data_IF_252771343764
#
_entry.id   IF_252771343764
#
_cell.length_a   1.000
_cell.length_b   1.000
_cell.length_c   1.000
_cell.angle_alpha   90.00
_cell.angle_beta   90.00
_cell.angle_gamma   90.00
#
_symmetry.space_group_name_H-M   'P 1'
#
loop_
_entity.id
_entity.type
_entity.pdbx_description
1 polymer ?
#
# COMPACT_ATOMS: atom_id res chain seq x y z
N UNK A 1 -70.80 -31.69 -30.57
CA UNK A 1 -69.49 -31.56 -29.53
C UNK A 1 -68.58 -31.94 -30.11
N UNK A 2 -68.41 -31.05 -30.12
CA UNK A 2 -66.57 -31.18 -30.62
C UNK A 2 -65.65 -29.97 -29.75
N UNK A 3 -64.33 -30.79 -29.09
CA UNK A 3 -63.69 -31.02 -28.51
C UNK A 3 -62.49 -29.89 -28.77
N UNK A 4 -61.86 -28.94 -28.58
CA UNK A 4 -60.87 -28.24 -28.83
C UNK A 4 -59.80 -28.30 -28.00
N UNK A 5 -58.47 -29.05 -28.48
CA UNK A 5 -57.47 -29.55 -27.86
C UNK A 5 -56.36 -27.75 -28.08
N UNK A 6 -56.39 -27.20 -26.88
CA UNK A 6 -55.19 -26.05 -26.54
C UNK A 6 -54.18 -26.84 -26.80
N UNK A 7 -52.96 -26.91 -27.73
CA UNK A 7 -51.68 -27.01 -27.30
C UNK A 7 -50.83 -26.19 -27.01
N UNK A 8 -50.49 -25.94 -25.56
CA UNK A 8 -49.19 -25.24 -24.81
C UNK A 8 -48.13 -25.00 -25.75
N UNK A 9 -47.70 -24.81 -26.09
CA UNK A 9 -46.00 -24.19 -26.95
C UNK A 9 -45.09 -23.58 -25.80
N UNK A 10 -44.44 -24.52 -24.92
CA UNK A 10 -43.71 -23.88 -23.77
C UNK A 10 -42.29 -23.33 -24.71
N UNK A 11 -42.84 -21.88 -25.36
CA UNK A 11 -41.51 -21.33 -25.34
C UNK A 11 -39.94 -21.16 -24.29
N UNK A 12 -39.36 -21.97 -24.38
CA UNK A 12 -37.98 -22.08 -23.47
C UNK A 12 -36.90 -20.70 -24.08
N UNK A 13 -37.10 -19.58 -23.79
CA UNK A 13 -36.29 -18.35 -24.02
C UNK A 13 -35.00 -19.38 -23.19
N UNK A 14 -34.14 -19.44 -23.88
CA UNK A 14 -32.55 -19.91 -23.60
C UNK A 14 -32.19 -18.07 -23.44
N UNK A 15 -32.21 -17.75 -22.15
CA UNK A 15 -31.40 -16.17 -22.15
C UNK A 15 -29.71 -16.87 -22.02
N UNK A 16 -29.30 -16.20 -23.66
CA UNK A 16 -27.87 -17.24 -23.25
C UNK A 16 -27.52 -15.18 -22.78
N UNK A 17 -26.99 -15.96 -21.07
CA UNK A 17 -25.79 -14.42 -20.21
C UNK A 17 -24.68 -14.64 -21.36
N UNK A 18 -24.72 -13.83 -22.15
CA UNK A 18 -23.00 -13.67 -22.53
C UNK A 18 -22.22 -13.55 -21.57
N UNK A 19 -21.83 -14.62 -20.77
CA UNK A 19 -20.65 -14.72 -19.96
C UNK A 19 -19.27 -13.86 -20.81
N UNK A 20 -19.29 -12.93 -19.51
CA UNK A 20 -18.09 -11.67 -19.90
C UNK A 20 -16.88 -12.50 -20.07
N UNK A 21 -16.54 -12.39 -21.25
CA UNK A 21 -15.26 -13.18 -21.87
C UNK A 21 -14.28 -12.57 -21.08
N UNK A 22 -13.54 -13.27 -20.04
CA UNK A 22 -12.12 -13.54 -19.75
C UNK A 22 -11.02 -13.33 -20.54
N UNK A 23 -10.00 -12.96 -20.62
CA UNK A 23 -8.56 -13.74 -21.75
C UNK A 23 -7.67 -14.14 -20.08
N UNK A 24 -7.52 -15.17 -20.36
CA UNK A 24 -6.32 -15.78 -19.84
C UNK A 24 -5.03 -14.88 -20.49
N UNK A 25 -3.94 -14.36 -19.92
CA UNK A 25 -2.96 -13.50 -20.30
C UNK A 25 -1.86 -14.65 -20.47
N UNK A 26 -1.11 -14.61 -21.59
CA UNK A 26 -0.38 -15.49 -21.62
C UNK A 26 1.00 -15.40 -20.61
N UNK A 27 1.95 -16.52 -20.78
CA UNK A 27 2.79 -16.51 -19.66
C UNK A 27 3.74 -15.66 -20.25
N UNK A 28 4.57 -15.08 -19.39
CA UNK A 28 6.09 -14.46 -19.94
C UNK A 28 7.69 -15.05 -20.25
N UNK A 29 7.87 -15.27 -20.93
CA UNK A 29 9.20 -15.84 -21.27
C UNK A 29 10.25 -15.37 -19.64
N UNK A 30 10.99 -16.07 -19.25
CA UNK A 30 11.79 -16.11 -17.95
C UNK A 30 13.26 -15.97 -18.27
N UNK A 31 14.36 -15.32 -17.73
CA UNK A 31 15.55 -15.54 -17.90
C UNK A 31 15.72 -15.38 -16.35
N UNK A 32 16.99 -15.75 -15.72
CA UNK A 32 17.69 -15.61 -14.67
C UNK A 32 17.33 -16.90 -13.71
N UNK A 33 17.98 -16.84 -12.40
CA UNK A 33 18.36 -15.39 -11.72
C UNK A 33 18.83 -14.65 -12.06
N UNK A 34 19.49 -13.42 -12.10
CA UNK A 34 20.38 -12.61 -13.24
C UNK A 34 21.67 -12.58 -12.46
N UNK A 35 22.85 -13.36 -12.72
CA UNK A 35 23.62 -13.42 -11.82
C UNK A 35 25.06 -11.85 -12.27
N UNK A 36 24.85 -10.83 -13.57
CA UNK A 36 25.62 -10.22 -13.78
C UNK A 36 24.84 -9.99 -15.01
N UNK A 37 25.84 -9.06 -15.93
CA UNK A 37 27.46 -8.29 -15.18
C UNK A 37 26.55 -7.01 -14.31
N UNK A 38 27.75 -6.89 -13.09
CA UNK A 38 27.78 -5.99 -12.54
C UNK A 38 26.78 -5.70 -10.72
N UNK A 39 26.30 -4.75 -10.32
CA UNK A 39 25.37 -4.90 -9.13
C UNK A 39 24.32 -5.04 -9.69
N UNK A 40 23.03 -5.34 -8.89
CA UNK A 40 21.67 -5.26 -9.32
C UNK A 40 21.45 -4.02 -8.66
N UNK A 41 20.20 -3.45 -9.49
CA UNK A 41 19.68 -2.23 -9.06
C UNK A 41 18.91 -2.90 -7.68
N UNK A 42 18.90 -2.52 -6.05
CA UNK A 42 18.51 -2.98 -5.10
C UNK A 42 16.95 -2.81 -4.98
N UNK A 43 16.16 -1.76 -5.60
CA UNK A 43 15.05 -1.07 -5.44
C UNK A 43 14.68 -0.70 -4.14
N UNK A 44 15.46 -0.48 -3.28
CA UNK A 44 15.30 -0.27 -1.88
C UNK A 44 16.31 0.52 -1.46
N UNK A 45 15.75 1.97 -0.55
CA UNK A 45 16.40 2.71 -0.51
C UNK A 45 17.78 1.98 0.66
N UNK A 46 18.48 2.55 0.98
CA UNK A 46 20.15 2.16 1.87
C UNK A 46 18.75 2.00 3.70
N UNK A 47 19.11 0.86 4.04
CA UNK A 47 18.62 1.18 5.46
C UNK A 47 19.70 0.65 6.12
N UNK A 48 18.93 1.12 7.81
CA UNK A 48 19.70 0.87 8.84
C UNK A 48 20.02 -1.13 9.01
N UNK A 49 21.11 -0.81 9.82
CA UNK A 49 21.10 -2.37 10.24
C UNK A 49 20.10 -2.59 10.86
N UNK A 50 20.09 -4.12 11.04
CA UNK A 50 18.93 -5.16 11.30
C UNK A 50 17.49 -4.68 11.06
N UNK A 51 17.55 -4.29 9.39
CA UNK A 51 16.52 -4.01 9.01
C UNK A 51 16.39 -4.69 7.08
N UNK A 52 17.37 -4.84 6.97
CA UNK A 52 17.57 -5.01 5.63
C UNK A 52 16.67 -6.68 5.05
N UNK A 53 16.58 -7.18 3.96
CA UNK A 53 15.99 -8.52 3.82
C UNK A 53 17.10 -9.42 4.63
N UNK A 54 18.26 -9.30 4.45
CA UNK A 54 19.04 -10.65 5.09
C UNK A 54 19.16 -10.97 6.69
N UNK A 55 19.03 -9.66 7.22
CA UNK A 55 18.66 -9.60 8.61
C UNK A 55 17.20 -10.23 8.83
N UNK A 56 16.33 -10.41 8.38
CA UNK A 56 15.22 -11.09 8.01
C UNK A 56 15.34 -12.45 7.73
N UNK A 57 16.66 -13.09 6.99
CA UNK A 57 16.23 -14.12 6.53
C UNK A 57 16.50 -14.82 5.21
N UNK A 58 16.01 -13.17 4.70
CA UNK A 58 15.97 -13.40 3.23
C UNK A 58 17.06 -13.05 1.80
N UNK A 59 16.42 -13.82 0.82
CA UNK A 59 17.44 -13.77 -0.14
C UNK A 59 16.76 -12.94 -1.50
N UNK A 60 17.10 -12.10 -2.19
CA UNK A 60 16.65 -11.36 -3.24
C UNK A 60 17.52 -12.15 -4.75
N UNK A 61 16.37 -12.91 -4.95
CA UNK A 61 17.04 -12.70 -6.76
C UNK A 61 16.27 -11.52 -7.88
N UNK A 62 16.58 -11.16 -9.06
CA UNK A 62 16.40 -10.93 -10.27
C UNK A 62 15.72 -11.74 -11.55
N UNK A 63 15.39 -11.43 -11.77
CA UNK A 63 14.78 -12.14 -13.22
C UNK A 63 14.69 -11.09 -13.94
N UNK A 64 14.82 -11.02 -15.63
CA UNK A 64 14.14 -10.21 -16.63
C UNK A 64 12.92 -11.63 -16.72
N UNK A 65 11.97 -10.54 -17.38
CA UNK A 65 10.75 -11.65 -18.20
C UNK A 65 10.39 -10.72 -19.16
N UNK A 66 9.91 -11.41 -20.77
CA UNK A 66 9.84 -10.92 -21.62
C UNK A 66 8.00 -11.52 -22.20
N UNK A 67 7.49 -10.67 -23.33
CA UNK A 67 6.36 -11.06 -23.56
C UNK A 67 5.93 -10.20 -24.52
N UNK A 68 4.64 -9.73 -24.83
CA UNK A 68 4.02 -9.08 -25.90
C UNK A 68 3.09 -8.25 -25.21
N UNK A 69 2.64 -7.04 -25.27
CA UNK A 69 1.25 -6.18 -25.20
C UNK A 69 0.36 -5.95 -25.57
N UNK A 70 -0.99 -5.66 -25.76
CA UNK A 70 -1.46 -4.99 -27.36
C UNK A 70 -1.33 -2.96 -26.61
N UNK A 71 -1.22 -2.63 -28.00
CA UNK A 71 -1.58 -1.07 -27.78
C UNK A 71 -1.94 -0.41 -29.19
N UNK A 72 -2.96 -0.19 -28.82
CA UNK A 72 -4.37 0.24 -29.94
C UNK A 72 -4.09 -1.09 -30.98
N UNK A 73 -4.01 -1.12 -32.35
CA UNK A 73 -4.19 -2.11 -33.04
C UNK A 73 -2.61 -2.67 -33.32
N UNK A 74 -1.36 -2.50 -32.22
CA UNK A 74 -0.03 -3.32 -32.41
C UNK A 74 -0.02 -4.22 -30.90
N UNK A 75 0.89 -4.94 -31.28
CA UNK A 75 1.70 -6.08 -30.50
C UNK A 75 2.68 -6.10 -30.02
N UNK A 76 3.36 -4.99 -29.39
CA UNK A 76 4.79 -4.33 -29.00
C UNK A 76 5.37 -5.35 -28.10
N UNK A 77 6.48 -5.83 -28.27
CA UNK A 77 7.46 -6.43 -27.57
C UNK A 77 7.51 -6.23 -26.37
N UNK A 78 7.68 -6.63 -24.72
CA UNK A 78 8.25 -5.83 -23.64
C UNK A 78 9.26 -6.85 -23.29
N UNK A 79 10.38 -6.31 -22.75
CA UNK A 79 11.34 -6.92 -21.74
C UNK A 79 11.68 -6.32 -20.62
N UNK A 80 10.93 -6.58 -19.22
CA UNK A 80 11.05 -5.83 -18.23
C UNK A 80 11.83 -6.69 -16.73
N UNK A 81 12.03 -5.96 -15.59
CA UNK A 81 12.44 -6.25 -14.28
C UNK A 81 11.75 -6.90 -13.48
N UNK A 82 11.58 -7.99 -12.94
CA UNK A 82 11.59 -8.02 -11.19
C UNK A 82 12.31 -8.69 -10.35
N UNK A 83 12.31 -8.37 -9.29
CA UNK A 83 12.67 -8.52 -8.16
C UNK A 83 11.83 -9.31 -6.97
N UNK A 84 12.47 -10.76 -6.90
CA UNK A 84 11.46 -11.69 -5.83
C UNK A 84 12.72 -11.39 -4.43
N UNK A 85 11.67 -11.04 -3.05
CA UNK A 85 12.49 -11.20 -2.22
C UNK A 85 11.61 -12.09 -1.58
N UNK A 86 12.35 -13.26 -1.01
CA UNK A 86 11.60 -14.59 -0.38
C UNK A 86 12.65 -14.83 0.77
N UNK A 87 11.78 -15.34 1.75
CA UNK A 87 11.89 -16.23 2.83
C UNK A 87 13.38 -17.59 2.79
N UNK A 88 14.42 -17.59 3.14
CA UNK A 88 15.12 -18.85 3.46
C UNK A 88 15.16 -19.40 4.94
N UNK A 89 15.08 -20.74 4.98
CA UNK A 89 14.23 -21.53 4.01
C UNK A 89 12.92 -21.31 3.43
N UNK A 90 12.68 -21.82 2.26
CA UNK A 90 11.07 -22.15 1.44
C UNK A 90 10.03 -22.36 2.33
N UNK A 91 10.65 -23.26 3.83
CA UNK A 91 9.49 -24.04 4.73
C UNK A 91 9.55 -22.75 5.44
N UNK A 92 9.10 -21.37 5.20
CA UNK A 92 9.27 -20.14 6.16
C UNK A 92 7.84 -19.32 5.38
N UNK A 93 7.91 -20.22 3.99
CA UNK A 93 7.09 -19.37 3.44
C UNK A 93 5.62 -19.24 3.70
N UNK A 94 4.52 -17.81 3.70
CA UNK A 94 3.34 -17.93 4.37
C UNK A 94 2.27 -18.43 3.26
N UNK A 95 3.22 -19.00 1.84
CA UNK A 95 1.86 -18.81 0.85
C UNK A 95 1.58 -17.04 0.08
N UNK A 96 1.45 -15.90 0.51
CA UNK A 96 1.53 -14.88 0.51
C UNK A 96 2.49 -14.29 -0.27
N UNK A 97 1.98 -13.58 -1.57
CA UNK A 97 2.82 -12.98 -2.39
C UNK A 97 2.71 -11.49 -2.03
N UNK A 98 3.48 -10.32 -1.84
CA UNK A 98 3.09 -8.86 -1.82
C UNK A 98 3.60 -8.28 -3.00
N UNK A 99 3.36 -8.05 -4.03
CA UNK A 99 3.44 -7.72 -5.24
C UNK A 99 2.79 -5.89 -5.26
N UNK A 100 4.22 -5.03 -5.83
CA UNK A 100 4.44 -3.31 -5.95
C UNK A 100 4.89 -3.43 -7.45
N UNK A 101 4.23 -2.58 -7.95
CA UNK A 101 4.87 -1.84 -9.32
C UNK A 101 5.93 -0.99 -8.62
N UNK A 102 7.23 -0.44 -9.49
CA UNK A 102 8.59 -0.08 -9.15
C UNK A 102 7.58 1.76 -9.20
N UNK A 103 7.42 2.17 -8.17
CA UNK A 103 7.11 3.80 -8.12
C UNK A 103 7.85 4.33 -8.54
N UNK A 104 7.76 5.73 -9.18
CA UNK A 104 8.17 6.65 -10.39
C UNK A 104 9.95 7.10 -9.79
N UNK A 105 9.69 6.84 -8.54
CA UNK A 105 11.21 7.48 -8.01
C UNK A 105 12.23 6.22 -7.90
N UNK A 106 11.85 5.09 -8.60
CA UNK A 106 12.70 3.86 -8.96
C UNK A 106 13.08 3.10 -7.45
N UNK A 107 11.29 3.24 -6.36
CA UNK A 107 11.69 2.28 -5.50
C UNK A 107 10.41 1.58 -4.69
N UNK A 108 10.56 0.04 -3.95
CA UNK A 108 9.38 -0.27 -3.54
C UNK A 108 8.90 0.71 -2.41
N UNK A 109 7.95 1.67 -2.77
CA UNK A 109 7.91 2.57 -1.39
C UNK A 109 6.56 2.15 -0.70
N UNK A 110 5.67 1.48 -0.66
CA UNK A 110 4.59 0.76 -0.01
C UNK A 110 5.09 -0.58 0.90
N UNK A 111 6.36 -1.42 0.44
CA UNK A 111 7.21 -2.43 1.36
C UNK A 111 8.17 -2.13 1.59
N UNK A 112 9.12 -1.08 1.49
CA UNK A 112 9.92 -0.29 2.31
C UNK A 112 10.01 -0.05 3.58
N UNK A 113 8.26 0.69 4.12
CA UNK A 113 8.13 0.85 5.33
C UNK A 113 7.54 -0.30 6.02
N UNK A 114 6.60 -0.89 5.26
CA UNK A 114 6.08 -2.29 5.78
C UNK A 114 6.82 -3.70 5.89
N UNK A 115 7.83 -3.58 5.61
CA UNK A 115 8.91 -4.58 5.52
C UNK A 115 9.15 -5.42 6.50
N UNK A 116 9.50 -5.12 7.92
CA UNK A 116 9.39 -5.60 9.04
C UNK A 116 8.43 -6.81 9.34
N UNK A 117 7.04 -6.43 9.00
CA UNK A 117 5.95 -7.38 9.02
C UNK A 117 6.00 -8.25 8.16
N UNK A 118 5.85 -7.61 6.63
CA UNK A 118 5.93 -8.34 5.54
C UNK A 118 7.50 -9.82 5.70
N UNK A 119 8.27 -9.46 6.37
CA UNK A 119 9.37 -10.30 6.54
C UNK A 119 9.40 -11.34 7.61
N UNK A 120 8.60 -10.73 8.81
CA UNK A 120 8.22 -11.31 9.94
C UNK A 120 7.48 -12.52 9.80
N UNK A 121 6.77 -12.00 8.90
CA UNK A 121 5.28 -13.11 8.32
C UNK A 121 5.82 -14.23 7.55
N UNK A 122 6.65 -14.17 7.11
CA UNK A 122 7.45 -14.90 5.57
C UNK A 122 6.34 -15.15 4.70
N UNK A 123 6.06 -13.81 4.19
CA UNK A 123 5.44 -12.98 2.84
C UNK A 123 6.54 -13.11 1.61
N UNK A 124 6.46 -13.58 0.62
CA UNK A 124 7.10 -13.15 -0.48
C UNK A 124 6.92 -11.43 -1.00
N UNK A 125 8.00 -10.67 -1.34
CA UNK A 125 7.93 -9.49 -2.06
C UNK A 125 8.13 -9.42 -3.72
N UNK A 126 7.22 -8.86 -4.00
CA UNK A 126 7.54 -8.95 -5.57
C UNK A 126 7.33 -7.48 -6.25
N UNK A 127 8.37 -6.94 -6.64
CA UNK A 127 8.88 -5.95 -7.29
C UNK A 127 8.44 -6.19 -8.79
N UNK A 128 7.74 -5.15 -9.59
CA UNK A 128 7.85 -5.17 -11.19
C UNK A 128 8.42 -3.70 -11.56
N UNK A 129 8.96 -3.71 -12.17
CA UNK A 129 9.50 -2.92 -13.14
C UNK A 129 8.65 -2.31 -14.26
N UNK A 130 7.39 -2.21 -13.68
CA UNK A 130 6.26 -1.92 -14.66
C UNK A 130 6.56 -1.04 -15.97
N UNK A 131 6.63 0.08 -15.50
CA UNK A 131 6.67 1.94 -16.12
C UNK A 131 7.84 1.76 -17.08
N UNK A 132 7.61 2.10 -18.16
CA UNK A 132 9.03 2.30 -19.19
C UNK A 132 10.04 3.63 -18.88
N UNK A 133 9.22 4.62 -17.61
CA UNK A 133 10.02 5.40 -17.07
C UNK A 133 11.21 4.99 -16.58
N UNK A 134 10.99 4.03 -15.07
CA UNK A 134 11.30 3.28 -14.49
C UNK A 134 12.76 2.66 -14.93
N UNK A 135 12.84 2.11 -16.21
CA UNK A 135 13.32 1.12 -16.87
C UNK A 135 14.35 2.20 -17.78
N UNK A 136 13.85 3.37 -18.20
CA UNK A 136 14.90 4.51 -19.26
C UNK A 136 15.77 5.60 -17.87
N UNK A 137 14.93 5.67 -16.76
CA UNK A 137 15.89 7.08 -16.24
C UNK A 137 16.27 6.59 -14.69
N UNK A 138 16.04 5.18 -14.53
CA UNK A 138 16.26 4.53 -13.32
C UNK A 138 17.79 3.28 -13.60
N UNK A 139 17.13 2.21 -14.05
CA UNK A 139 17.47 0.90 -13.86
C UNK A 139 18.84 0.88 -15.04
N UNK A 140 18.19 1.93 -16.28
CA UNK A 140 19.53 1.48 -17.44
C UNK A 140 20.80 2.42 -17.02
N UNK A 141 20.39 3.30 -16.35
CA UNK A 141 21.30 4.41 -16.24
C UNK A 141 22.07 3.76 -15.17
N UNK A 142 21.60 3.28 -14.07
CA UNK A 142 22.15 2.52 -12.95
C UNK A 142 23.75 1.20 -13.46
N UNK A 143 23.27 0.39 -14.28
CA UNK A 143 23.87 -0.07 -15.07
C UNK A 143 23.56 -0.43 -16.41
N UNK A 144 24.18 -0.05 -16.98
CA UNK A 144 23.76 0.11 -18.77
C UNK A 144 24.52 -1.35 -19.11
N UNK A 145 25.26 -2.16 -19.04
CA UNK A 145 25.81 -3.50 -19.38
C UNK A 145 24.59 -4.22 -19.01
N UNK A 146 24.15 -4.55 -17.34
CA UNK A 146 23.55 -4.97 -17.30
C UNK A 146 21.57 -5.29 -17.96
N UNK A 147 21.37 -3.89 -17.88
CA UNK A 147 20.00 -3.64 -18.29
C UNK A 147 20.02 -3.38 -19.37
N UNK A 148 21.17 -3.63 -20.61
CA UNK A 148 20.86 -2.98 -21.97
C UNK A 148 19.67 -3.43 -22.70
N UNK A 149 19.28 -4.80 -22.14
CA UNK A 149 18.41 -5.41 -23.07
C UNK A 149 16.65 -5.08 -22.57
N UNK A 150 16.61 -3.95 -21.36
CA UNK A 150 15.23 -4.09 -20.76
C UNK A 150 14.43 -3.27 -21.94
N UNK A 151 13.32 -3.40 -22.32
CA UNK A 151 12.70 -2.10 -23.11
C UNK A 151 10.92 -2.62 -22.85
N UNK A 152 10.08 -1.59 -22.52
CA UNK A 152 8.81 -1.40 -22.51
C UNK A 152 8.47 -0.34 -23.15
N UNK A 153 7.08 -0.53 -24.06
CA UNK A 153 6.42 -0.04 -24.56
C UNK A 153 5.75 1.37 -23.53
N UNK A 154 5.85 2.95 -23.95
CA UNK A 154 4.89 3.44 -23.16
C UNK A 154 3.31 3.24 -22.89
N UNK A 155 2.70 3.71 -21.81
CA UNK A 155 1.42 3.71 -21.91
C UNK A 155 0.73 2.96 -20.48
N UNK A 156 -0.12 3.45 -19.57
CA UNK A 156 -0.77 2.63 -18.74
C UNK A 156 -1.39 1.58 -18.63
N UNK A 157 -1.87 1.00 -19.80
CA UNK A 157 -2.42 -0.33 -20.13
C UNK A 157 -1.61 -1.24 -20.20
N UNK A 158 -0.04 -0.77 -21.10
CA UNK A 158 0.60 -1.62 -21.42
C UNK A 158 1.33 -2.02 -19.83
N UNK A 159 1.47 -1.41 -18.95
CA UNK A 159 1.78 -1.63 -17.38
C UNK A 159 0.92 -2.29 -16.80
N UNK A 160 -0.39 -2.46 -17.11
CA UNK A 160 -1.14 -2.72 -16.02
C UNK A 160 -0.96 -4.62 -16.87
N UNK A 161 -1.32 -4.95 -18.19
CA UNK A 161 -0.84 -6.28 -19.03
C UNK A 161 0.38 -6.73 -18.84
N UNK A 162 1.67 -6.35 -18.16
CA UNK A 162 2.36 -6.69 -17.70
C UNK A 162 2.69 -7.52 -16.44
N UNK A 163 1.52 -6.45 -15.34
CA UNK A 163 1.30 -7.03 -14.03
C UNK A 163 0.69 -8.26 -14.20
N UNK A 164 -0.05 -8.16 -14.77
CA UNK A 164 -1.51 -8.90 -15.17
C UNK A 164 -0.48 -10.80 -15.38
N UNK A 165 0.44 -10.40 -16.96
CA UNK A 165 1.29 -11.63 -16.96
C UNK A 165 2.10 -12.05 -15.99
N UNK A 166 2.88 -10.97 -15.59
CA UNK A 166 3.65 -11.40 -14.36
C UNK A 166 2.99 -12.38 -13.26
N UNK A 167 2.07 -11.58 -12.79
CA UNK A 167 1.29 -12.18 -11.75
C UNK A 167 0.50 -13.71 -12.32
N UNK A 168 0.24 -13.71 -13.52
CA UNK A 168 -0.04 -15.58 -14.23
C UNK A 168 1.35 -15.98 -14.02
N UNK A 169 2.61 -15.53 -14.42
CA UNK A 169 3.80 -15.98 -13.67
C UNK A 169 3.97 -16.60 -12.18
N UNK A 170 3.91 -15.89 -11.68
CA UNK A 170 3.86 -15.70 -9.94
C UNK A 170 2.63 -16.92 -9.39
N UNK A 171 1.22 -16.90 -9.75
CA UNK A 171 0.68 -17.98 -9.44
C UNK A 171 0.16 -19.75 -10.14
N UNK A 172 0.95 -19.37 -11.22
CA UNK A 172 1.08 -20.73 -12.10
C UNK A 172 1.80 -21.86 -11.46
N UNK A 173 2.81 -21.18 -10.78
CA UNK A 173 4.15 -21.89 -9.82
C UNK A 173 5.37 -23.03 -10.83
N UNK A 174 4.97 -22.43 -12.01
CA UNK A 174 6.01 -23.42 -13.04
C UNK A 174 7.55 -24.02 -11.77
N UNK A 175 7.94 -25.47 -12.39
CA UNK A 175 9.03 -25.73 -12.52
C UNK A 175 10.31 -24.91 -13.08
N UNK A 176 11.08 -24.50 -12.63
CA UNK A 176 11.94 -23.34 -12.79
C UNK A 176 11.89 -22.08 -13.12
N UNK A 177 10.61 -21.75 -12.60
CA UNK A 177 9.81 -20.09 -12.75
C UNK A 177 10.37 -19.65 -10.92
N UNK A 178 10.34 -18.34 -10.66
CA UNK A 178 11.15 -17.13 -10.08
C UNK A 178 10.62 -17.97 -8.33
N UNK A 179 9.45 -18.55 -8.39
CA UNK A 179 8.78 -19.29 -7.27
C UNK A 179 8.32 -20.56 -6.88
N UNK A 180 9.47 -21.73 -8.33
CA UNK A 180 8.74 -22.96 -8.08
C UNK A 180 9.18 -23.61 -6.90
N UNK A 181 9.22 -23.09 -5.61
CA UNK A 181 9.23 -24.24 -3.94
C UNK A 181 8.38 -23.23 -3.32
N UNK A 182 7.80 -22.14 -3.69
CA UNK A 182 6.92 -21.53 -2.75
C UNK A 182 5.76 -21.94 -3.00
N UNK A 183 4.80 -22.45 -2.73
CA UNK A 183 3.49 -22.41 -3.33
C UNK A 183 2.67 -21.50 -3.14
N UNK A 184 2.45 -20.40 -4.15
CA UNK A 184 1.39 -19.78 -3.74
C UNK A 184 0.27 -19.54 -3.94
N UNK A 185 -0.69 -19.03 -2.68
CA UNK A 185 -1.52 -19.06 -2.60
C UNK A 185 -2.61 -18.01 -2.68
N UNK A 186 -1.77 -16.76 -2.44
CA UNK A 186 -2.85 -15.44 -2.65
C UNK A 186 -1.41 -14.15 -3.50
N UNK A 187 -1.62 -13.67 -3.91
CA UNK A 187 -0.87 -12.45 -4.43
C UNK A 187 -1.94 -10.96 -4.44
N UNK A 188 -0.99 -10.44 -3.95
CA UNK A 188 -1.43 -8.84 -3.17
C UNK A 188 -1.03 -7.52 -4.41
N UNK A 189 -1.80 -6.86 -5.14
CA UNK A 189 -0.86 -5.50 -5.53
C UNK A 189 -1.08 -4.46 -4.65
N UNK A 190 -0.22 -3.93 -4.12
CA UNK A 190 0.04 -3.05 -3.18
C UNK A 190 0.84 -1.39 -4.12
N UNK A 191 0.46 -0.34 -4.10
CA UNK A 191 0.57 1.07 -4.89
C UNK A 191 0.43 2.24 -3.35
N UNK A 192 1.20 3.08 -3.35
CA UNK A 192 1.57 4.02 -2.56
C UNK A 192 1.68 5.75 -3.92
N UNK A 193 0.91 6.56 -3.37
CA UNK A 193 0.96 7.67 -4.20
C UNK A 193 0.83 7.39 -6.22
N UNK A 194 2.12 7.78 -6.54
CA UNK A 194 2.17 7.27 -8.09
C UNK A 194 1.46 6.03 -8.22
N UNK A 195 2.08 5.07 -7.59
CA UNK A 195 1.63 3.43 -7.63
C UNK A 195 0.24 2.90 -7.43
N UNK A 196 -0.41 3.52 -6.15
CA UNK A 196 -1.50 3.50 -6.09
C UNK A 196 -2.43 3.94 -8.06
N UNK A 197 -2.25 4.77 -8.33
CA UNK A 197 -2.58 5.01 -9.68
C UNK A 197 -2.68 4.30 -10.76
N UNK A 198 -1.38 3.52 -10.72
CA UNK A 198 -0.48 2.15 -11.55
C UNK A 198 -1.98 0.91 -11.17
N UNK A 199 -2.10 0.36 -9.78
CA UNK A 199 -2.83 -0.21 -9.13
C UNK A 199 -4.19 -0.24 -9.67
N UNK A 200 -5.01 1.51 -9.46
CA UNK A 200 -5.78 1.44 -9.78
C UNK A 200 -6.63 1.70 -11.32
N UNK A 201 -5.47 1.77 -12.27
CA UNK A 201 -5.81 1.55 -13.85
C UNK A 201 -5.48 0.05 -13.47
N UNK A 202 -4.58 -0.55 -13.13
CA UNK A 202 -4.84 -2.39 -13.41
C UNK A 202 -6.18 -2.51 -13.16
N UNK A 203 -6.94 -1.98 -11.74
CA UNK A 203 -8.22 -2.78 -11.31
C UNK A 203 -9.43 -2.08 -12.65
N UNK A 204 -9.06 -0.98 -12.91
CA UNK A 204 -10.27 -0.55 -14.35
C UNK A 204 -9.85 -1.41 -15.68
N UNK A 205 -8.90 -1.62 -15.79
CA UNK A 205 -8.01 -2.47 -17.16
C UNK A 205 -8.00 -3.71 -17.17
N UNK A 206 -8.01 -4.06 -16.62
CA UNK A 206 -7.42 -5.61 -15.84
C UNK A 206 -8.17 -6.69 -15.91
N UNK A 207 -8.58 -5.96 -13.94
CA UNK A 207 -9.09 -7.09 -13.20
C UNK A 207 -10.07 -7.70 -13.48
N UNK A 208 -10.60 -7.69 -14.40
CA UNK A 208 -12.04 -8.16 -15.01
C UNK A 208 -11.87 -9.11 -16.27
N UNK A 209 -11.05 -8.10 -17.04
CA UNK A 209 -10.40 -8.68 -18.25
C UNK A 209 -9.47 -9.84 -18.75
N UNK A 210 -8.55 -9.87 -17.41
CA UNK A 210 -7.79 -10.97 -17.22
C UNK A 210 -7.73 -11.45 -16.16
N UNK A 211 -7.86 -12.96 -16.01
CA UNK A 211 -8.06 -14.07 -15.31
C UNK A 211 -7.38 -15.06 -15.53
N UNK A 212 -7.73 -16.21 -14.34
CA UNK A 212 -6.70 -17.25 -14.50
C UNK A 212 -7.79 -18.05 -14.85
N UNK A 213 -7.44 -19.01 -15.65
CA UNK A 213 -8.16 -20.24 -16.36
C UNK A 213 -9.25 -20.66 -16.02
N UNK A 214 -9.03 -20.77 -14.32
CA UNK A 214 -11.16 -21.52 -13.80
C UNK A 214 -11.71 -19.90 -13.12
N UNK A 215 -11.22 -18.95 -14.05
CA UNK A 215 -11.92 -17.64 -13.92
C UNK A 215 -11.63 -16.97 -12.48
N UNK A 216 -10.59 -17.47 -11.89
CA UNK A 216 -10.30 -16.54 -10.55
C UNK A 216 -9.55 -15.37 -10.56
N UNK A 217 -9.34 -14.26 -9.95
CA UNK A 217 -8.62 -13.43 -10.18
C UNK A 217 -6.61 -13.22 -9.90
N UNK A 218 -6.04 -12.97 -10.98
CA UNK A 218 -4.60 -12.62 -10.95
C UNK A 218 -4.62 -12.67 -9.33
N UNK A 219 -5.25 -11.53 -9.37
CA UNK A 219 -4.69 -10.25 -7.60
C UNK A 219 -5.85 -10.65 -7.19
N UNK A 220 -5.37 -11.14 -5.79
CA UNK A 220 -6.40 -11.53 -4.53
C UNK A 220 -6.87 -10.13 -3.78
N UNK A 221 -6.40 -9.54 -4.24
CA UNK A 221 -6.54 -8.45 -3.23
C UNK A 221 -5.89 -7.03 -3.05
N UNK A 222 -6.19 -5.68 -2.84
CA UNK A 222 -5.28 -4.61 -3.57
C UNK A 222 -5.20 -3.92 -2.29
N UNK A 223 -4.19 -3.44 -1.74
CA UNK A 223 -3.81 -2.15 -0.51
C UNK A 223 -3.34 -0.74 -1.23
N UNK A 224 -4.01 0.16 -1.63
CA UNK A 224 -3.88 1.68 -1.77
C UNK A 224 -3.14 2.59 -0.94
N UNK A 225 -2.68 2.80 -1.29
CA UNK A 225 -2.30 4.14 0.44
C UNK A 225 -1.79 5.53 -0.12
N UNK A 226 -2.45 6.86 0.24
CA UNK A 226 -1.71 8.12 0.20
C UNK A 226 -2.07 8.10 -1.31
N UNK A 227 -3.06 8.06 -1.86
CA UNK A 227 -3.58 8.06 -3.33
C UNK A 227 -4.25 9.52 -3.64
N UNK A 228 -3.11 9.97 -4.38
CA UNK A 228 -3.19 11.32 -5.20
C UNK A 228 -4.69 11.72 -5.93
N UNK A 229 -5.36 12.67 -5.67
CA UNK A 229 -6.51 12.94 -6.96
C UNK A 229 -8.02 12.32 -6.32
N UNK A 230 -8.68 12.88 -7.20
CA UNK A 230 -10.43 12.40 -6.78
C UNK A 230 -10.99 11.14 -7.37
N UNK A 231 -9.79 10.65 -8.00
CA UNK A 231 -10.39 8.80 -8.57
C UNK A 231 -10.92 8.11 -7.51
N UNK A 232 -12.39 7.70 -7.13
CA UNK A 232 -12.66 6.17 -6.59
C UNK A 232 -11.68 5.25 -7.23
N UNK A 233 -11.74 4.48 -6.08
CA UNK A 233 -11.14 2.64 -6.24
C UNK A 233 -12.43 2.57 -6.92
N UNK A 234 -11.85 1.35 -7.97
CA UNK A 234 -12.83 0.55 -8.88
C UNK A 234 -13.49 -0.86 -7.48
N UNK A 235 -14.36 -0.82 -7.84
CA UNK A 235 -15.51 -2.08 -7.71
C UNK A 235 -14.92 -3.24 -8.12
N UNK A 236 -14.22 -4.23 -7.33
CA UNK A 236 -13.88 -5.74 -7.58
C UNK A 236 -14.14 -6.68 -6.61
N UNK A 237 -14.27 -8.28 -7.48
CA UNK A 237 -14.86 -8.95 -6.32
C UNK A 237 -13.98 -9.59 -5.67
N UNK A 238 -12.23 -8.87 -5.35
CA UNK A 238 -11.73 -9.49 -4.20
C UNK A 238 -11.23 -7.95 -3.18
N UNK A 239 -11.08 -8.25 -2.01
CA UNK A 239 -11.07 -7.25 -1.10
C UNK A 239 -10.21 -6.03 -1.48
N UNK A 240 -10.58 -4.36 -1.27
CA UNK A 240 -9.86 -3.58 -1.65
C UNK A 240 -9.40 -2.74 -0.05
N UNK A 241 -8.83 -2.73 0.66
CA UNK A 241 -8.03 -2.15 1.56
C UNK A 241 -7.71 -0.12 1.05
N UNK A 242 -7.98 0.59 1.24
CA UNK A 242 -7.89 1.71 0.88
C UNK A 242 -7.49 2.62 1.96
N UNK A 243 -6.39 3.30 2.07
CA UNK A 243 -5.86 4.34 2.87
C UNK A 243 -4.88 5.36 2.90
N UNK A 244 -6.23 6.44 2.16
CA UNK A 244 -5.87 8.05 1.95
C UNK A 244 -5.06 8.44 3.43
N UNK A 245 -4.23 9.32 2.81
CA UNK A 245 -3.68 9.72 4.46
C UNK A 245 -4.56 11.18 4.34
N UNK A 246 -3.77 12.21 5.37
CA UNK A 246 -5.07 13.25 6.37
C UNK A 246 -4.44 14.51 4.83
N UNK A 247 -3.53 14.27 4.15
CA UNK A 247 -3.12 15.26 3.37
C UNK A 247 -3.79 15.13 1.56
N UNK A 248 -4.45 13.66 1.81
CA UNK A 248 -5.17 13.33 0.51
C UNK A 248 -6.67 14.08 0.98
N UNK A 249 -7.11 13.70 2.04
CA UNK A 249 -8.74 14.20 2.74
C UNK A 249 -8.49 15.09 3.14
N UNK A 250 -7.65 16.41 3.80
CA UNK A 250 -7.67 17.73 3.28
C UNK A 250 -7.74 18.03 2.32
N UNK A 251 -7.02 18.22 0.67
CA UNK A 251 -6.66 18.47 -0.32
C UNK A 251 -7.87 17.97 -1.88
N UNK A 252 -8.31 16.75 -1.65
CA UNK A 252 -8.40 16.60 -2.87
C UNK A 252 -10.71 15.93 -2.41
N UNK A 253 -10.91 15.52 -1.37
CA UNK A 253 -12.00 14.58 -0.67
C UNK A 253 -13.03 16.40 -0.63
N UNK A 254 -12.49 17.21 0.42
CA UNK A 254 -13.32 18.02 1.06
C UNK A 254 -13.69 19.25 -0.14
N UNK A 255 -12.83 19.75 -0.97
CA UNK A 255 -12.84 20.78 -2.03
C UNK A 255 -13.90 20.93 -2.91
N UNK A 256 -14.61 19.54 -3.37
CA UNK A 256 -15.66 19.29 -4.21
C UNK A 256 -16.94 19.00 -3.22
N UNK A 257 -16.91 19.09 -1.84
CA UNK A 257 -18.26 18.25 -1.47
C UNK A 257 -18.38 17.10 -1.76
N UNK A 258 -18.05 16.05 -2.30
CA UNK A 258 -18.29 15.12 -2.58
C UNK A 258 -16.87 14.03 -2.53
N UNK A 259 -17.40 13.21 -1.06
CA UNK A 259 -15.96 12.29 -0.93
C UNK A 259 -15.51 11.58 -2.16
N UNK A 260 -14.28 10.88 -2.39
CA UNK A 260 -13.57 10.13 -3.00
C UNK A 260 -13.29 8.76 -3.47
N UNK A 261 -13.86 8.63 -1.79
CA UNK A 261 -13.75 7.17 -1.23
C UNK A 261 -15.47 6.37 -1.50
N UNK A 262 -15.61 5.71 -0.97
CA UNK A 262 -16.67 5.08 -1.50
C UNK A 262 -17.11 4.44 0.15
N UNK A 263 -18.59 3.90 0.38
CA UNK A 263 -18.61 3.18 1.71
C UNK A 263 -17.85 2.20 1.81
N UNK A 264 -17.07 1.71 3.22
CA UNK A 264 -17.08 0.38 3.35
C UNK A 264 -18.34 -0.18 3.14
N UNK A 265 -18.28 -1.86 2.19
CA UNK A 265 -18.27 -3.23 1.90
C UNK A 265 -18.19 -4.79 2.52
N UNK A 266 -19.31 -5.47 2.99
CA UNK A 266 -18.63 -6.87 3.18
C UNK A 266 -19.03 -7.28 1.93
N UNK A 267 -20.05 -6.72 1.32
CA UNK A 267 -20.52 -7.84 0.27
C UNK A 267 -19.19 -8.59 -0.81
N UNK A 268 -19.43 -9.86 -0.99
CA UNK A 268 -18.44 -10.84 -1.51
C UNK A 268 -18.19 -10.07 -3.15
N UNK A 269 -18.72 -9.01 -4.14
CA UNK A 269 -19.06 -8.95 -5.15
C UNK A 269 -17.96 -6.94 -4.99
N UNK A 270 -18.01 -6.76 -3.80
CA UNK A 270 -17.54 -5.39 -3.62
C UNK A 270 -17.18 -5.01 -2.26
N UNK A 271 -15.68 -5.94 -1.90
CA UNK A 271 -15.08 -5.88 -0.32
C UNK A 271 -14.16 -4.72 -0.57
N UNK A 272 -14.65 -3.95 0.81
CA UNK A 272 -13.73 -2.82 0.58
C UNK A 272 -13.97 -2.26 2.33
N UNK A 273 -12.73 -1.43 2.81
CA UNK A 273 -12.39 -1.22 3.83
C UNK A 273 -12.00 0.48 3.52
N UNK A 274 -11.97 1.72 4.25
CA UNK A 274 -12.01 2.93 3.95
C UNK A 274 -10.90 2.89 5.49
N UNK A 275 -9.81 3.39 5.27
CA UNK A 275 -8.90 3.85 6.59
C UNK A 275 -8.05 4.89 6.37
N UNK A 276 -8.70 6.10 6.56
CA UNK A 276 -8.21 7.34 6.94
C UNK A 276 -7.55 7.46 8.66
N UNK A 277 -5.82 7.27 8.27
CA UNK A 277 -5.19 7.10 9.86
C UNK A 277 -5.19 9.00 10.51
N UNK A 278 -5.60 9.18 11.51
CA UNK A 278 -5.27 10.07 12.25
C UNK A 278 -3.74 10.53 12.76
N UNK A 279 -3.37 11.73 12.41
CA UNK A 279 -2.05 11.90 12.54
C UNK A 279 -1.13 11.48 10.94
N UNK A 280 -1.52 10.89 10.19
CA UNK A 280 -0.78 10.26 8.80
C UNK A 280 -0.88 11.37 7.76
N UNK A 281 0.03 11.68 7.29
CA UNK A 281 0.46 12.40 6.35
C UNK A 281 0.83 11.50 5.16
N UNK A 282 0.78 12.01 3.90
CA UNK A 282 1.59 11.41 2.54
C UNK A 282 3.15 10.82 2.90
N UNK A 283 3.56 11.62 3.19
CA UNK A 283 5.21 11.82 3.68
C UNK A 283 5.57 12.21 5.07
N UNK A 284 6.49 11.52 5.37
CA UNK A 284 7.01 11.64 6.95
C UNK A 284 8.72 11.76 6.57
N UNK A 285 9.23 12.28 7.84
CA UNK A 285 10.79 11.81 7.75
C UNK A 285 11.42 10.43 8.48
N UNK A 286 10.43 9.84 9.19
CA UNK A 286 10.95 8.43 9.69
C UNK A 286 11.16 7.60 8.27
N UNK A 287 10.71 7.49 7.71
CA UNK A 287 10.10 6.96 6.41
C UNK A 287 11.06 7.39 5.10
N UNK A 288 10.94 8.11 5.13
CA UNK A 288 11.59 8.92 3.68
C UNK A 288 13.04 9.83 3.99
N UNK A 289 14.03 9.50 3.59
CA UNK A 289 15.22 10.43 3.99
C UNK A 289 15.26 11.43 3.04
N UNK A 290 14.46 11.67 2.00
CA UNK A 290 14.83 13.22 1.49
C UNK A 290 14.43 14.32 2.31
N UNK A 291 13.38 13.78 3.83
CA UNK A 291 13.80 15.10 4.95
C UNK A 291 14.62 15.17 5.82
N UNK A 292 15.84 14.51 5.10
CA UNK A 292 16.63 14.58 6.40
C UNK A 292 17.89 15.36 5.73
N UNK A 293 18.87 16.87 5.67
CA UNK A 293 17.71 17.06 6.23
C UNK A 293 16.84 18.02 5.80
N UNK A 294 15.62 18.10 6.94
CA UNK A 294 14.95 18.92 5.95
C UNK A 294 14.59 19.78 5.78
N UNK A 295 14.13 20.05 3.98
CA UNK A 295 14.00 20.90 3.18
C UNK A 295 12.83 21.51 2.95
N UNK A 296 11.76 21.66 4.07
CA UNK A 296 10.58 22.05 4.30
C UNK A 296 10.74 23.58 5.36
N UNK A 297 9.92 24.67 5.35
CA UNK A 297 9.92 24.96 6.51
C UNK A 297 9.58 25.12 8.07
N UNK A 298 9.12 24.10 8.10
CA UNK A 298 8.35 23.88 9.40
C UNK A 298 8.31 22.54 9.29
N UNK A 299 9.20 21.92 10.84
CA UNK A 299 9.50 20.53 10.98
C UNK A 299 8.40 19.49 10.21
N UNK A 300 8.92 18.47 9.32
CA UNK A 300 8.46 17.20 9.10
C UNK A 300 7.71 16.54 9.91
N UNK A 301 6.87 15.56 10.05
CA UNK A 301 6.38 14.76 11.22
C UNK A 301 7.34 13.51 10.99
N UNK A 302 7.33 12.61 11.98
CA UNK A 302 8.03 11.69 12.25
C UNK A 302 7.10 10.78 12.76
N UNK A 303 6.29 10.62 12.07
CA UNK A 303 5.30 9.56 12.38
C UNK A 303 5.39 7.87 12.12
N UNK A 304 4.98 7.04 12.74
CA UNK A 304 5.07 5.64 12.18
C UNK A 304 4.15 5.13 11.26
N UNK A 305 4.47 5.64 9.86
CA UNK A 305 3.61 5.47 8.76
C UNK A 305 3.76 3.66 8.07
N UNK A 306 4.67 3.29 8.69
CA UNK A 306 4.88 2.03 8.10
C UNK A 306 4.09 0.68 8.61
N UNK A 307 4.03 1.41 10.43
CA UNK A 307 3.14 0.53 11.23
C UNK A 307 1.54 0.41 11.09
N UNK A 308 1.05 1.59 10.60
CA UNK A 308 0.08 1.93 9.86
C UNK A 308 -0.55 1.01 8.78
N UNK A 309 0.14 1.18 7.71
CA UNK A 309 0.15 0.42 6.79
C UNK A 309 0.61 -1.23 6.56
N UNK A 310 1.66 -1.53 7.20
CA UNK A 310 1.68 -2.90 7.56
C UNK A 310 -0.07 -3.54 8.90
N UNK A 311 -0.28 -2.45 9.12
CA UNK A 311 -2.28 -3.43 10.03
C UNK A 311 -2.72 -3.48 8.67
N UNK A 312 -2.84 -2.58 8.13
CA UNK A 312 -4.10 -2.46 6.70
C UNK A 312 -3.65 -3.93 5.62
N UNK A 313 -1.97 -3.81 5.35
CA UNK A 313 -2.18 -4.99 5.02
C UNK A 313 -2.24 -6.69 5.59
N UNK A 314 -2.11 -6.49 6.50
CA UNK A 314 -2.43 -7.85 7.23
C UNK A 314 -3.83 -7.87 7.41
N UNK A 315 -4.80 -6.90 7.45
CA UNK A 315 -6.16 -6.85 7.30
C UNK A 315 -6.73 -7.34 5.89
N UNK A 316 -6.02 -6.88 5.07
CA UNK A 316 -6.21 -7.24 3.46
C UNK A 316 -5.79 -8.81 3.46
N UNK A 317 -4.87 -9.35 4.04
CA UNK A 317 -3.74 -10.80 3.69
C UNK A 317 -5.24 -11.59 4.41
N UNK A 318 -5.96 -11.41 5.74
CA UNK A 318 -6.63 -11.83 6.29
C UNK A 318 -8.13 -12.39 5.88
N UNK A 319 -8.62 -10.99 5.23
CA UNK A 319 -9.86 -11.11 4.58
C UNK A 319 -9.53 -11.96 3.43
N UNK A 320 -8.81 -11.51 2.58
CA UNK A 320 -8.60 -12.48 1.07
C UNK A 320 -8.01 -14.17 1.76
N UNK A 321 -7.61 -14.61 2.67
CA UNK A 321 -6.59 -15.69 2.90
C UNK A 321 -8.04 -16.30 3.58
N UNK A 322 -7.96 -16.13 4.75
CA UNK A 322 -9.44 -16.05 5.75
C UNK A 322 -10.82 -16.15 5.76
N UNK A 323 -10.88 -14.84 5.21
CA UNK A 323 -12.39 -14.12 5.19
C UNK A 323 -12.38 -13.93 6.24
N UNK A 324 -11.86 -13.84 7.05
CA UNK A 324 -11.83 -12.80 8.48
C UNK A 324 -11.95 -11.08 7.83
N UNK A 325 -13.28 -10.89 8.50
CA UNK A 325 -14.11 -9.27 8.09
C UNK A 325 -12.83 -8.26 8.74
N UNK A 326 -12.65 -7.49 8.50
CA UNK A 326 -11.43 -6.77 9.32
C UNK A 326 -12.47 -5.17 9.66
N UNK A 327 -11.85 -4.66 10.61
CA UNK A 327 -12.89 -3.65 12.30
C UNK A 327 -13.09 -2.32 10.58
N UNK A 328 -14.35 -1.79 11.11
CA UNK A 328 -14.34 -0.50 10.17
C UNK A 328 -14.06 0.49 10.83
N UNK A 329 -13.56 1.74 10.19
CA UNK A 329 -13.28 2.63 10.94
C UNK A 329 -13.83 4.38 10.86
N UNK A 330 -14.32 5.03 11.68
CA UNK A 330 -14.46 6.39 11.21
C UNK A 330 -13.80 6.89 10.67
N UNK A 331 -14.75 7.87 9.48
CA UNK A 331 -14.01 8.70 9.16
C UNK A 331 -13.16 9.93 9.52
N UNK A 332 -12.27 10.38 9.62
CA UNK A 332 -11.83 11.56 9.59
C UNK A 332 -12.80 13.10 9.80
N UNK A 333 -12.70 14.08 10.56
CA UNK A 333 -13.88 14.83 11.34
C UNK A 333 -13.41 15.83 10.17
N UNK A 334 -14.59 16.96 9.60
CA UNK A 334 -14.60 18.37 9.03
C UNK A 334 -14.29 19.24 9.49
N UNK A 335 -13.85 20.32 10.03
CA UNK A 335 -14.37 21.19 10.22
C UNK A 335 -14.93 22.49 9.43
N UNK A 336 -16.36 22.44 8.74
CA UNK A 336 -17.04 23.62 7.87
C UNK A 336 -16.36 24.74 8.47
N UNK A 337 -16.40 25.34 9.34
CA UNK A 337 -15.90 26.88 9.75
C UNK A 337 -14.43 26.77 10.03
N UNK A 338 -13.97 25.84 9.51
CA UNK A 338 -12.02 26.80 10.16
C UNK A 338 -11.87 27.21 8.98
N UNK A 339 -11.63 28.68 9.37
CA UNK A 339 -11.17 30.24 9.08
C UNK A 339 -9.80 29.61 8.76
N UNK A 340 -9.58 29.78 7.39
CA UNK A 340 -8.28 30.11 6.58
C UNK A 340 -6.76 29.20 6.88
N UNK A 341 -6.72 28.39 7.69
CA UNK A 341 -5.46 27.98 8.00
C UNK A 341 -5.00 27.14 6.95
N UNK A 342 -5.71 26.67 5.88
CA UNK A 342 -5.13 25.51 5.22
C UNK A 342 -5.82 23.97 4.97
N UNK A 343 -5.99 24.10 6.64
CA UNK A 343 -6.63 22.66 6.92
C UNK A 343 -8.40 22.97 7.43
N UNK A 344 -9.20 21.59 6.67
CA UNK A 344 -10.61 21.54 6.78
C UNK A 344 -10.68 20.29 7.71
N UNK A 345 -10.26 19.54 8.23
CA UNK A 345 -9.95 18.96 9.14
C UNK A 345 -10.10 19.13 10.77
N UNK A 346 -11.18 18.62 11.17
CA UNK A 346 -12.08 19.36 12.54
C UNK A 346 -10.17 19.06 13.66
N UNK A 347 -9.97 19.60 14.66
CA UNK A 347 -9.20 19.26 15.70
C UNK A 347 -9.47 18.92 17.19
N UNK A 348 -8.95 18.05 17.40
CA UNK A 348 -9.45 17.75 18.91
C UNK A 348 -8.42 19.04 19.82
N UNK A 349 -8.59 19.28 21.18
CA UNK A 349 -8.05 20.50 22.31
C UNK A 349 -6.46 20.22 21.99
N UNK A 350 -6.03 19.49 22.00
CA UNK A 350 -4.45 19.05 21.46
C UNK A 350 -3.83 19.64 20.14
N UNK A 351 -4.90 19.72 19.33
CA UNK A 351 -4.48 20.17 18.32
C UNK A 351 -4.25 19.07 16.94
N UNK A 352 -4.72 18.14 17.75
CA UNK A 352 -4.47 16.23 16.67
C UNK A 352 -6.23 16.52 16.14
N UNK A 353 -6.39 15.97 14.77
CA UNK A 353 -7.29 15.53 13.66
C UNK A 353 -8.51 14.85 14.65
N UNK A 354 -9.47 14.92 14.31
CA UNK A 354 -10.99 14.27 15.06
C UNK A 354 -11.04 12.96 13.79
N UNK A 355 -11.36 11.52 14.90
CA UNK A 355 -12.10 10.55 14.01
C UNK A 355 -11.05 9.85 13.76
N UNK A 356 -11.21 8.90 12.09
CA UNK A 356 -10.40 8.26 11.60
C UNK A 356 -9.61 6.97 12.61
N UNK A 357 -8.60 5.91 11.76
CA UNK A 357 -8.31 5.12 12.48
C UNK A 357 -6.77 6.06 13.63
N UNK A 358 -7.76 5.73 14.47
CA UNK A 358 -6.26 5.94 16.26
C UNK A 358 -5.30 5.32 16.33
N UNK A 359 -4.45 5.84 16.98
CA UNK A 359 -3.37 5.68 17.55
C UNK A 359 -2.62 6.33 18.97
N UNK A 360 -1.82 5.51 19.12
CA UNK A 360 -0.69 6.37 20.54
C UNK A 360 -0.69 7.07 20.07
N UNK A 361 0.07 8.12 19.25
CA UNK A 361 0.74 9.28 19.13
C UNK A 361 -0.40 10.47 19.00
N UNK A 362 -1.87 9.88 18.50
CA UNK A 362 -2.76 11.39 18.96
C UNK A 362 -3.88 10.98 20.03
N UNK A 363 -3.61 9.75 20.48
CA UNK A 363 -4.10 9.49 21.26
C UNK A 363 -3.94 9.84 23.24
N UNK A 364 -2.54 10.00 22.88
CA UNK A 364 -1.96 10.28 24.45
C UNK A 364 -0.65 11.01 23.72
N UNK A 365 -0.86 12.66 22.92
CA UNK A 365 0.39 12.70 22.40
C UNK A 365 1.02 13.78 23.45
N UNK A 366 2.45 13.84 22.45
CA UNK A 366 3.25 14.79 23.05
C UNK A 366 3.90 15.68 22.03
N UNK A 367 2.82 16.12 21.05
CA UNK A 367 2.83 16.49 19.36
C UNK A 367 1.46 16.37 19.00
N UNK A 368 1.10 17.64 17.92
CA UNK A 368 -0.10 18.09 17.03
C UNK A 368 0.86 18.03 15.94
N UNK A 369 0.06 17.24 15.11
CA UNK A 369 0.13 16.46 13.55
C UNK A 369 -0.57 17.04 12.89
N UNK A 370 0.21 17.60 11.79
CA UNK A 370 -1.05 18.61 10.79
C UNK A 370 -0.65 18.51 9.47
N UNK A 371 -1.78 18.78 8.79
CA UNK A 371 -1.07 18.98 7.15
C UNK A 371 -1.99 20.02 6.35
N UNK A 372 -1.16 21.05 5.15
CA UNK A 372 0.13 20.82 4.99
C UNK A 372 1.31 21.11 5.45
N UNK A 373 2.79 20.50 4.85
CA UNK A 373 3.91 21.57 5.33
C UNK A 373 3.79 22.60 4.70
N UNK A 374 3.45 23.80 4.82
CA UNK A 374 3.21 24.95 3.96
C UNK A 374 4.44 26.07 4.78
N UNK A 375 4.44 26.58 3.72
CA UNK A 375 3.88 27.07 2.62
C UNK A 375 5.65 26.66 1.49
N UNK A 376 5.76 25.48 1.16
CA UNK A 376 7.22 25.44 0.40
C UNK A 376 6.67 25.22 -1.13
N UNK A 377 7.57 25.81 -2.05
CA UNK A 377 7.26 25.83 -3.51
C UNK A 377 7.69 24.65 -4.04
N UNK A 378 8.22 23.70 -3.14
CA UNK A 378 8.80 21.98 -3.39
C UNK A 378 7.88 21.30 -3.14
N UNK A 379 7.41 20.53 -4.29
CA UNK A 379 6.16 19.38 -3.95
C UNK A 379 6.01 18.52 -2.82
N UNK A 380 7.59 18.25 -2.42
CA UNK A 380 7.64 17.32 -1.53
C UNK A 380 7.36 17.60 -0.12
N UNK A 381 7.45 19.03 0.29
CA UNK A 381 7.04 19.76 1.32
C UNK A 381 5.31 20.04 1.43
N UNK A 382 5.00 20.09 0.12
CA UNK A 382 3.12 20.13 -0.27
C UNK A 382 2.49 18.72 0.36
N UNK A 383 3.28 17.70 0.64
CA UNK A 383 3.16 16.53 0.77
C UNK A 383 3.13 16.09 2.07
N UNK A 384 4.28 16.78 2.58
CA UNK A 384 4.75 16.41 3.76
C UNK A 384 3.67 16.66 5.16
N UNK A 385 3.51 16.11 6.41
CA UNK A 385 3.09 16.40 7.41
C UNK A 385 4.06 17.30 8.41
N UNK A 386 3.42 17.96 8.92
CA UNK A 386 3.97 18.67 10.20
C UNK A 386 4.11 18.13 11.52
N UNK A 387 5.06 18.59 12.73
CA UNK A 387 4.94 17.54 14.09
C UNK A 387 5.60 19.08 14.30
N UNK A 388 5.10 19.25 15.55
CA UNK A 388 4.77 20.26 16.98
C UNK A 388 4.92 19.50 17.97
N UNK A 389 6.08 19.60 18.25
CA UNK A 389 6.10 18.82 20.12
C UNK A 389 5.71 20.28 21.20
N UNK A 390 5.44 19.10 21.85
CA UNK A 390 4.45 19.69 23.17
C UNK A 390 6.04 20.41 24.21
N UNK A 391 5.69 21.91 24.33
CA UNK A 391 6.35 22.54 25.59
C UNK A 391 6.64 21.89 26.79
N UNK A 392 7.13 21.97 27.57
CA UNK A 392 7.52 21.73 29.24
C UNK A 392 6.28 21.53 30.01
N UNK A 393 5.28 23.01 29.88
CA UNK A 393 4.51 23.58 30.22
C UNK A 393 3.31 22.46 29.75
N UNK A 394 2.69 22.63 28.93
CA UNK A 394 1.59 21.53 27.53
C UNK A 394 1.90 19.92 28.22
N UNK A 395 3.42 19.32 28.03
CA UNK A 395 3.40 17.85 28.66
C UNK A 395 3.49 17.73 30.45
N UNK A 396 3.71 18.91 31.27
CA UNK A 396 3.42 18.95 32.70
C UNK A 396 1.78 19.01 32.94
N UNK A 397 1.01 19.32 32.21
CA UNK A 397 -0.12 19.78 32.52
C UNK A 397 -0.98 18.22 31.78
N UNK A 398 -0.26 17.87 30.75
CA UNK A 398 -0.70 16.05 30.51
C UNK A 398 -0.59 15.00 31.62
N UNK A 399 0.79 15.25 31.90
CA UNK A 399 1.40 14.20 32.62
C UNK A 399 2.09 14.34 33.63
N UNK A 400 1.33 13.76 34.56
CA UNK A 400 2.40 14.21 36.58
C UNK A 400 3.98 13.61 36.07
N UNK A 401 4.31 12.70 34.94
CA UNK A 401 5.99 12.58 34.99
C UNK A 401 5.61 11.91 33.58
N UNK A 402 7.68 11.23 33.27
CA UNK A 402 7.65 10.38 32.04
C UNK A 402 7.18 8.82 32.80
N UNK A 403 6.58 8.64 33.74
CA UNK A 403 6.40 7.04 34.30
C UNK A 403 4.56 7.15 34.02
N UNK A 404 4.38 8.06 33.77
CA UNK A 404 2.75 8.47 33.88
C UNK A 404 2.22 8.32 32.64
N UNK A 405 3.21 9.14 31.45
CA UNK A 405 3.13 8.90 30.27
C UNK A 405 3.10 7.43 29.58
N UNK A 406 4.62 7.65 29.69
CA UNK A 406 4.80 5.79 29.03
C UNK A 406 3.53 4.45 29.38
N UNK A 407 3.18 4.89 31.27
CA UNK A 407 1.69 3.82 31.65
C UNK A 407 0.99 3.97 30.62
N UNK A 408 0.70 5.31 30.57
CA UNK A 408 -0.63 5.84 29.38
C UNK A 408 -0.86 5.34 27.70
N UNK A 409 0.71 5.29 27.35
CA UNK A 409 0.79 5.25 25.95
C UNK A 409 0.83 3.17 25.81
N UNK A 410 1.20 2.52 27.24
CA UNK A 410 1.14 0.90 26.89
C UNK A 410 0.22 0.35 27.12
N UNK A 411 -0.81 1.09 28.00
CA UNK A 411 -2.55 0.87 28.22
C UNK A 411 -2.89 0.99 26.50
N UNK A 412 -3.03 2.33 26.18
CA UNK A 412 -3.34 2.21 24.63
C UNK A 412 -3.38 1.62 23.56
N UNK A 413 -1.80 1.34 24.18
CA UNK A 413 -1.07 0.47 22.75
C UNK A 413 -1.91 -1.03 22.85
N UNK A 414 -1.99 -1.49 23.92
CA UNK A 414 -2.65 -2.57 24.11
C UNK A 414 -3.89 -2.99 23.56
N UNK A 415 -4.65 -1.57 24.41
CA UNK A 415 -6.16 -1.65 23.57
C UNK A 415 -6.11 -1.79 22.02
N UNK A 416 -5.26 -1.19 20.94
CA UNK A 416 -4.81 -0.72 19.79
C UNK A 416 -4.72 -2.05 19.34
N UNK A 417 -3.93 -2.63 19.81
CA UNK A 417 -3.15 -4.18 19.44
C UNK A 417 -4.59 -5.33 19.91
N UNK A 418 -5.49 -5.35 21.07
CA UNK A 418 -6.43 -6.12 21.03
C UNK A 418 -7.38 -5.83 20.06
N UNK A 419 -7.76 -4.63 19.85
CA UNK A 419 -9.24 -3.99 18.60
C UNK A 419 -8.45 -4.21 16.99
N UNK A 420 -6.94 -4.74 17.03
CA UNK A 420 -6.64 -4.86 15.63
C UNK A 420 -6.13 -3.65 14.67
N UNK A 421 -5.78 -2.25 15.56
CA UNK A 421 -5.08 -1.23 14.98
C UNK A 421 -3.85 -0.96 15.22
N UNK A 422 -3.46 -1.64 16.06
CA UNK A 422 -1.88 -1.94 15.55
C UNK A 422 -1.24 -2.79 16.04
N UNK A 423 0.08 -3.65 14.89
CA UNK A 423 0.45 -5.08 15.00
C UNK A 423 1.28 -5.31 15.90
N UNK A 424 1.13 -6.45 16.70
CA UNK A 424 1.98 -6.87 17.87
C UNK A 424 3.56 -6.34 17.45
N UNK A 425 4.39 -6.55 16.54
CA UNK A 425 5.29 -6.73 15.85
C UNK A 425 6.13 -5.24 16.50
N UNK A 426 5.16 -4.22 16.41
CA UNK A 426 5.56 -2.40 15.92
C UNK A 426 5.37 -2.16 17.90
N UNK A 427 5.14 -2.88 18.84
CA UNK A 427 4.65 -2.38 20.20
C UNK A 427 5.81 -2.11 20.66
N UNK A 428 7.21 -2.70 20.79
CA UNK A 428 8.34 -2.08 21.43
C UNK A 428 9.00 -0.95 20.36
N UNK A 429 9.04 -0.42 18.92
CA UNK A 429 9.07 1.10 18.09
C UNK A 429 8.20 1.85 18.67
N UNK A 430 7.02 1.58 18.94
CA UNK A 430 5.83 2.80 20.11
C UNK A 430 6.29 2.98 21.09
N UNK A 431 7.08 1.62 22.50
CA UNK A 431 7.53 1.81 23.50
C UNK A 431 8.84 2.94 23.39
N UNK A 432 9.78 2.40 22.51
CA UNK A 432 10.55 2.50 22.16
C UNK A 432 11.14 4.24 22.39
N UNK A 433 9.93 4.85 21.17
CA UNK A 433 9.62 6.49 20.87
C UNK A 433 9.09 6.96 22.06
N UNK A 434 8.04 6.42 23.02
CA UNK A 434 7.89 6.88 24.12
C UNK A 434 8.75 7.24 25.16
N UNK A 435 9.98 6.35 25.57
CA UNK A 435 10.73 6.56 26.23
C UNK A 435 11.88 7.29 25.46
N UNK A 436 11.97 7.82 24.77
CA UNK A 436 12.70 8.68 24.06
C UNK A 436 11.75 10.38 24.54
N UNK A 437 10.55 10.63 24.88
CA UNK A 437 10.26 11.63 24.89
C UNK A 437 10.70 12.92 26.28
N UNK A 438 11.52 13.49 26.78
CA UNK A 438 11.97 14.28 27.76
C UNK A 438 10.84 14.78 28.56
N UNK A 439 10.14 13.90 29.13
CA UNK A 439 8.94 14.86 30.21
C UNK A 439 9.85 14.85 31.43
N UNK A 440 9.98 16.06 32.06
CA UNK A 440 10.59 16.43 33.05
C UNK A 440 9.57 15.63 34.34
N UNK A 441 10.58 15.79 35.71
CA UNK A 441 9.84 15.03 36.78
C UNK A 441 9.38 16.46 37.16
N UNK A 442 8.13 16.18 37.97
CA UNK A 442 7.56 17.49 38.92
C UNK A 442 8.56 18.36 39.45
N UNK A 443 8.45 19.28 39.22
CA UNK A 443 9.55 20.30 40.04
C UNK A 443 9.25 20.00 41.38
N UNK A 444 10.07 20.33 42.46
CA UNK A 444 9.78 20.27 43.39
C UNK A 444 9.31 22.08 43.95
N UNK A 445 7.96 22.17 43.83
CA UNK A 445 7.55 23.47 44.03
C UNK A 445 7.78 23.78 45.46
#
# INVERSE_FOLDING_TARGET
MTTTAISAALLLACANLAQAQFAVPPLPAVEGPISGPGPMYPGLRPEAPGTTPEDFGYITDEYFVSGTVTSGAATPAYKTRILVRRPDPAARFSGMVVSEVMHSNGFAVTFEPARKSVMLRGHVQLEIAGQQSNVNTTIKPFNPDRYASLSIPAGATVTSQIVAQVGMLIKSNLSGGPLAQYPVRRLFLLGTSQASGVLRNYQAQEHFQARMADGSAIVDGYLATSTLGSAKMMVVDVPTVHMPTMTEVNSGGAVSGAPFERPDSDDPANRYRLYEVAGMAHANSRDTPTYTPNPCTLPVANFPWGAMVAMGLSHLVEWADKGIVPPRAAPLEFDNDAANDGSRLALDENGNVKGGVRNTYVDVPVARYGVPNAPGNVLVCAIAGTQFDFDEESLSAHYKNKGNYVSQVNRRLMELIHEGWMLPEYAEDVRSDALGIPIAPPGKR
#
